data_IF_933167376969
#
_entry.id   IF_933167376969
#
_cell.length_a   1.000
_cell.length_b   1.000
_cell.length_c   1.000
_cell.angle_alpha   90.00
_cell.angle_beta   90.00
_cell.angle_gamma   90.00
#
_symmetry.space_group_name_H-M   'P 1'
#
loop_
_entity.id
_entity.type
_entity.pdbx_description
1 polymer ?
#
# COMPACT_ATOMS: atom_id res chain seq x y z
N UNK A 1 10.09 -9.22 39.13
CA UNK A 1 8.18 -9.99 38.52
C UNK A 1 8.94 -10.15 37.13
N UNK A 2 9.21 -10.74 36.62
CA UNK A 2 8.90 -11.37 35.16
C UNK A 2 7.63 -10.55 34.04
N UNK A 3 8.46 -9.66 33.77
CA UNK A 3 6.72 -9.15 32.88
C UNK A 3 6.30 -10.32 32.12
N UNK A 4 5.66 -11.48 32.29
CA UNK A 4 5.01 -11.88 31.02
C UNK A 4 3.96 -11.03 30.09
N UNK A 5 4.33 -11.62 28.66
CA UNK A 5 3.62 -10.94 27.81
C UNK A 5 1.94 -11.49 28.06
N UNK A 6 1.19 -10.35 27.95
CA UNK A 6 -0.05 -10.79 28.06
C UNK A 6 -1.23 -11.51 26.45
N UNK A 7 -0.12 -11.00 25.09
CA UNK A 7 -0.51 -11.29 24.32
C UNK A 7 0.86 -12.29 23.67
N UNK A 8 0.76 -13.01 23.35
CA UNK A 8 1.81 -13.88 22.41
C UNK A 8 1.27 -14.46 21.01
N UNK A 9 2.38 -13.94 20.20
CA UNK A 9 1.72 -14.28 18.70
C UNK A 9 2.74 -14.32 17.43
N UNK A 10 2.74 -15.28 16.50
CA UNK A 10 4.60 -15.24 15.85
C UNK A 10 4.25 -14.67 14.34
N UNK A 11 5.04 -14.15 14.03
CA UNK A 11 5.17 -13.88 12.21
C UNK A 11 5.00 -15.09 11.89
N UNK A 12 4.10 -14.66 10.72
CA UNK A 12 3.65 -15.46 9.45
C UNK A 12 3.77 -14.84 8.12
N UNK A 13 4.00 -15.93 7.15
CA UNK A 13 4.15 -14.95 5.67
C UNK A 13 2.68 -15.04 5.58
N UNK A 14 2.25 -13.64 4.81
CA UNK A 14 0.63 -13.67 4.40
C UNK A 14 1.21 -12.42 3.07
N UNK A 15 0.74 -13.39 2.15
CA UNK A 15 0.90 -13.06 0.50
C UNK A 15 2.28 -12.95 0.52
N UNK A 16 3.00 -12.32 -0.45
CA UNK A 16 3.85 -11.38 -0.53
C UNK A 16 4.78 -10.84 0.57
N UNK A 17 4.08 -10.45 1.93
CA UNK A 17 4.84 -10.02 2.77
C UNK A 17 4.79 -10.79 4.16
N UNK A 18 5.51 -10.70 5.19
CA UNK A 18 5.49 -10.92 6.44
C UNK A 18 4.32 -10.28 7.45
N UNK A 19 3.38 -11.04 8.14
CA UNK A 19 2.32 -9.85 9.30
C UNK A 19 2.63 -10.87 10.57
N UNK A 20 1.89 -10.57 11.33
CA UNK A 20 1.42 -10.54 13.11
C UNK A 20 -0.24 -10.67 13.04
N UNK A 21 -0.34 -11.83 13.06
CA UNK A 21 -1.94 -11.72 13.73
C UNK A 21 -2.40 -11.23 15.21
N UNK A 22 -3.09 -10.30 15.20
CA UNK A 22 -3.69 -9.57 16.50
C UNK A 22 -5.16 -10.36 16.65
N UNK A 23 -5.27 -11.04 17.62
CA UNK A 23 -6.80 -10.75 18.31
C UNK A 23 -7.83 -10.06 18.39
N UNK A 24 -9.03 -10.74 17.69
CA UNK A 24 -9.96 -9.78 18.10
C UNK A 24 -10.27 -8.98 19.38
N UNK A 25 -10.29 -9.30 20.33
CA UNK A 25 -9.72 -8.74 21.90
C UNK A 25 -8.83 -7.55 21.87
N UNK A 26 -7.60 -7.75 21.41
CA UNK A 26 -6.20 -6.75 21.07
C UNK A 26 -7.08 -5.61 20.31
N UNK A 27 -7.75 -6.14 19.11
CA UNK A 27 -8.27 -4.66 18.53
C UNK A 27 -9.27 -4.02 18.75
N UNK A 28 -10.42 -5.00 19.21
CA UNK A 28 -11.24 -4.12 20.63
C UNK A 28 -10.32 -3.24 21.36
N UNK A 29 -9.51 -3.60 21.98
CA UNK A 29 -9.31 -2.97 23.52
C UNK A 29 -8.57 -1.37 22.09
N UNK A 30 -7.91 -1.43 21.31
CA UNK A 30 -7.11 -0.68 20.96
C UNK A 30 -8.14 0.74 19.76
N UNK A 31 -9.77 -0.32 19.34
CA UNK A 31 -10.46 0.48 19.15
C UNK A 31 -10.06 0.50 17.28
N UNK A 32 -9.26 -0.41 16.77
CA UNK A 32 -8.73 -0.68 15.47
C UNK A 32 -9.78 -1.11 14.55
N UNK A 33 -10.25 -0.34 13.51
CA UNK A 33 -11.20 -1.23 12.70
C UNK A 33 -10.46 -1.89 11.53
N UNK A 34 -11.04 -2.71 11.10
CA UNK A 34 -10.47 -3.44 9.58
C UNK A 34 -10.38 -2.33 8.26
N UNK A 35 -9.29 -2.21 8.04
CA UNK A 35 -8.51 -1.46 6.78
C UNK A 35 -8.25 -0.40 7.48
N UNK A 36 -7.69 0.36 9.09
CA UNK A 36 -7.63 1.25 9.14
C UNK A 36 -6.12 1.28 8.67
N UNK A 37 -5.64 2.72 8.50
CA UNK A 37 -4.03 2.54 8.72
C UNK A 37 -3.47 2.89 10.08
N UNK A 38 -2.19 1.70 10.47
CA UNK A 38 -1.60 2.04 11.18
C UNK A 38 -0.57 2.27 11.06
N UNK A 39 0.53 3.44 12.13
CA UNK A 39 1.84 3.86 12.17
C UNK A 39 2.47 3.00 12.79
N UNK A 40 3.27 2.52 12.30
CA UNK A 40 4.87 1.77 13.33
C UNK A 40 5.77 3.07 13.77
N UNK A 41 6.42 2.70 15.16
CA UNK A 41 7.83 3.43 15.46
C UNK A 41 8.75 2.24 15.65
N UNK A 42 9.75 2.14 15.06
CA UNK A 42 10.83 1.15 15.49
C UNK A 42 11.59 1.98 16.81
N UNK A 43 11.37 1.63 17.78
CA UNK A 43 12.17 2.60 19.29
C UNK A 43 13.65 2.04 18.85
N UNK A 44 14.97 2.60 19.69
CA UNK A 44 16.83 2.01 19.99
C UNK A 44 16.51 0.57 21.06
N UNK A 45 15.23 0.27 21.75
CA UNK A 45 15.18 -0.43 22.28
C UNK A 45 15.09 -1.35 21.72
N UNK A 46 14.67 -1.55 20.35
CA UNK A 46 14.07 -2.85 19.21
C UNK A 46 12.74 -3.35 19.63
N UNK A 47 11.88 -2.01 20.10
CA UNK A 47 10.71 -2.19 20.80
C UNK A 47 9.85 -1.75 19.02
N UNK A 48 8.58 -2.49 18.80
CA UNK A 48 7.60 -1.72 17.78
C UNK A 48 6.60 -1.24 18.53
N UNK A 49 6.20 -0.10 18.17
CA UNK A 49 4.96 0.48 18.56
C UNK A 49 4.30 0.80 17.37
N UNK A 50 2.87 0.30 18.10
CA UNK A 50 1.88 0.25 17.00
C UNK A 50 0.96 1.64 17.24
N UNK A 51 0.55 2.21 16.41
CA UNK A 51 -0.49 3.48 17.10
C UNK A 51 -1.48 3.48 15.86
N UNK A 52 -2.96 3.58 16.47
CA UNK A 52 -4.15 3.83 15.18
C UNK A 52 -3.78 5.01 14.94
N UNK A 53 -3.70 5.39 13.59
CA UNK A 53 -3.90 6.49 12.97
C UNK A 53 -5.22 7.03 12.89
N UNK A 54 -5.37 8.51 13.36
CA UNK A 54 -7.18 9.44 13.80
C UNK A 54 -7.61 9.25 12.25
N UNK A 55 -6.76 9.58 10.54
CA UNK A 55 -7.15 9.86 9.61
C UNK A 55 -7.44 8.41 8.94
N UNK A 56 -8.50 8.04 8.69
CA UNK A 56 -8.60 7.40 7.71
C UNK A 56 -7.95 7.37 6.30
N UNK A 57 -6.82 7.40 5.91
CA UNK A 57 -6.27 7.65 4.65
C UNK A 57 -6.52 6.05 3.68
N UNK A 58 -7.79 6.71 3.04
CA UNK A 58 -8.35 6.05 2.16
C UNK A 58 -7.52 5.98 1.04
N UNK A 59 -6.34 5.09 0.66
CA UNK A 59 -5.86 5.61 -0.49
C UNK A 59 -6.92 6.55 -1.32
N UNK A 60 -6.92 7.48 -2.17
CA UNK A 60 -7.50 7.86 -3.12
C UNK A 60 -6.88 6.70 -4.24
N UNK A 61 -7.79 5.90 -4.06
CA UNK A 61 -7.80 4.68 -5.63
C UNK A 61 -8.38 5.60 -6.81
N UNK A 62 -7.26 6.13 -7.66
CA UNK A 62 -8.29 7.12 -8.89
C UNK A 62 -9.38 6.14 -9.41
N UNK A 63 -10.53 6.79 -8.98
CA UNK A 63 -11.63 6.00 -9.80
C UNK A 63 -11.00 5.55 -11.04
N UNK A 64 -11.00 4.42 -11.19
CA UNK A 64 -11.08 3.77 -12.74
C UNK A 64 -11.63 4.39 -13.93
N UNK A 65 -10.97 4.66 -14.66
CA UNK A 65 -11.57 5.70 -15.89
C UNK A 65 -12.63 4.37 -16.43
N UNK A 66 -13.72 4.31 -15.97
CA UNK A 66 -14.78 3.38 -17.01
C UNK A 66 -15.68 4.11 -18.19
N UNK A 67 -15.17 5.16 -18.85
CA UNK A 67 -15.58 6.18 -20.01
C UNK A 67 -14.07 6.13 -20.59
N UNK A 68 -14.07 5.37 -22.14
CA UNK A 68 -13.50 5.37 -23.05
C UNK A 68 -13.44 6.75 -23.85
N UNK A 69 -14.49 7.26 -24.13
CA UNK A 69 -14.40 8.88 -24.46
C UNK A 69 -13.66 9.94 -24.22
N UNK A 70 -13.26 9.55 -22.73
CA UNK A 70 -11.87 10.32 -22.29
C UNK A 70 -10.71 10.08 -22.53
N UNK A 71 -10.54 8.92 -22.93
CA UNK A 71 -9.36 8.34 -22.55
C UNK A 71 -7.57 9.35 -23.86
N UNK A 72 -8.53 9.68 -24.96
CA UNK A 72 -7.78 10.40 -26.07
C UNK A 72 -7.21 11.73 -25.29
N UNK A 73 -8.16 12.52 -24.52
CA UNK A 73 -7.77 13.33 -23.28
C UNK A 73 -7.09 13.23 -22.52
N UNK A 74 -6.60 12.11 -21.78
CA UNK A 74 -6.26 11.87 -20.96
C UNK A 74 -4.47 11.63 -21.67
N UNK A 75 -4.33 11.03 -22.78
CA UNK A 75 -3.13 10.50 -23.18
C UNK A 75 -2.88 12.19 -23.77
N UNK A 76 -3.22 12.77 -24.09
CA UNK A 76 -2.89 14.40 -24.73
C UNK A 76 -2.03 15.13 -23.41
N UNK A 77 -3.15 14.66 -22.01
CA UNK A 77 -2.49 15.28 -21.37
C UNK A 77 -1.22 15.04 -20.62
N UNK A 78 -0.99 13.73 -20.58
CA UNK A 78 0.05 13.23 -19.96
C UNK A 78 1.11 12.97 -20.65
N UNK A 79 1.09 13.52 -22.22
CA UNK A 79 2.44 13.44 -23.05
C UNK A 79 3.01 15.08 -23.00
N UNK A 80 1.55 15.89 -22.70
CA UNK A 80 1.85 17.53 -22.62
C UNK A 80 2.77 17.68 -20.84
N UNK A 81 2.21 16.88 -19.94
CA UNK A 81 3.16 16.74 -18.81
C UNK A 81 4.25 15.66 -18.82
N UNK A 82 4.85 15.12 -19.77
CA UNK A 82 5.75 14.40 -19.81
C UNK A 82 5.90 13.30 -18.71
N UNK A 83 5.00 12.83 -18.54
CA UNK A 83 4.58 12.17 -17.64
C UNK A 83 4.81 10.22 -18.03
N UNK A 84 6.32 10.14 -17.56
CA UNK A 84 6.35 8.50 -17.53
C UNK A 84 6.10 7.61 -16.43
N UNK A 85 5.86 6.08 -17.05
CA UNK A 85 5.32 5.16 -16.02
C UNK A 85 6.39 5.16 -14.98
N UNK A 86 6.36 5.27 -13.63
CA UNK A 86 6.62 4.81 -12.25
C UNK A 86 8.09 3.56 -12.51
N UNK A 87 7.49 2.44 -13.37
CA UNK A 87 8.08 1.75 -13.44
C UNK A 87 8.35 1.47 -15.03
N UNK A 88 9.13 0.17 -15.07
CA UNK A 88 9.05 -0.82 -16.83
C UNK A 88 8.10 -1.30 -16.88
N UNK A 89 6.58 -1.48 -17.03
CA UNK A 89 5.58 -2.62 -17.01
C UNK A 89 5.58 -3.37 -17.67
N UNK A 90 6.34 -3.29 -19.12
CA UNK A 90 7.01 -4.49 -19.97
C UNK A 90 7.71 -5.03 -19.82
N UNK A 91 8.93 -4.70 -18.62
CA UNK A 91 9.99 -5.89 -17.31
C UNK A 91 11.10 -6.07 -19.03
N UNK A 92 11.37 -5.09 -19.76
CA UNK A 92 12.21 -4.97 -21.18
C UNK A 92 11.83 -5.71 -21.87
N UNK A 93 10.64 -5.74 -22.68
CA UNK A 93 9.90 -6.21 -23.71
C UNK A 93 10.18 -4.86 -24.44
N UNK A 94 10.83 -5.21 -25.64
CA UNK A 94 11.26 -4.10 -26.40
C UNK A 94 10.23 -4.29 -27.65
N UNK A 95 9.08 -3.84 -27.93
CA UNK A 95 8.75 -4.27 -29.42
C UNK A 95 8.87 -3.53 -30.24
N UNK A 96 9.55 -4.32 -31.71
CA UNK A 96 10.06 -3.36 -32.96
C UNK A 96 8.97 -2.55 -33.55
N UNK A 97 7.91 -2.71 -32.68
CA UNK A 97 7.01 -1.40 -33.70
C UNK A 97 6.95 0.08 -33.28
N UNK A 98 7.69 0.36 -31.99
CA UNK A 98 8.43 1.76 -31.18
C UNK A 98 9.22 2.03 -32.14
N UNK A 99 10.00 1.48 -32.37
CA UNK A 99 11.07 1.80 -33.64
C UNK A 99 11.03 3.05 -34.74
N UNK A 100 9.59 2.82 -35.11
CA UNK A 100 9.36 4.03 -36.04
C UNK A 100 8.27 4.21 -35.54
N UNK A 101 8.71 6.16 -35.20
CA UNK A 101 7.95 6.83 -34.94
C UNK A 101 6.47 7.35 -35.89
N UNK A 102 5.41 7.55 -35.66
CA UNK A 102 4.71 7.67 -36.84
C UNK A 102 4.46 9.15 -37.26
#
# INVERSE_FOLDING_TARGET
>A
MEDRPLYTTTVRKIGNSNGVLLSKAVLKKLKIENGQAIEFILNEDNTLVLKPVKKIIKPKRNKLNLSLATWDKQFKQAIQNKEVPETDVFEGLTNKFDENEW
#
